data_IF_643139715193
#
_entry.id   IF_643139715193
#
_cell.length_a   1.000
_cell.length_b   1.000
_cell.length_c   1.000
_cell.angle_alpha   90.00
_cell.angle_beta   90.00
_cell.angle_gamma   90.00
#
_symmetry.space_group_name_H-M   'P 1'
#
loop_
_entity.id
_entity.type
_entity.pdbx_description
1 polymer ?
#
# COMPACT_ATOMS: atom_id res chain seq x y z
N UNK A 1 11.78 3.89 -1.75
CA UNK A 1 12.14 2.65 -2.09
C UNK A 1 11.62 1.53 -2.77
N UNK A 2 10.66 1.52 -3.39
CA UNK A 2 9.93 0.44 -4.09
C UNK A 2 8.89 0.69 -4.14
N UNK A 3 8.16 1.72 -3.10
CA UNK A 3 6.85 1.67 -2.24
C UNK A 3 6.28 2.89 -2.50
N UNK A 4 5.08 3.06 -3.50
CA UNK A 4 3.91 4.38 -3.53
C UNK A 4 2.99 4.24 -2.04
N UNK A 5 2.54 5.07 -1.89
CA UNK A 5 1.62 5.53 -1.05
C UNK A 5 0.55 6.63 -1.35
N UNK A 6 -0.38 6.48 -3.01
CA UNK A 6 -0.86 7.29 -3.36
C UNK A 6 -2.30 7.67 -2.11
N UNK A 7 -2.79 8.74 -2.06
CA UNK A 7 -4.03 8.90 -0.97
C UNK A 7 -4.23 9.84 -1.21
N UNK A 8 -5.61 9.77 -0.63
CA UNK A 8 -6.64 11.28 -1.01
C UNK A 8 -7.90 11.06 -0.29
N UNK A 9 -8.43 12.06 0.13
CA UNK A 9 -9.51 12.61 0.94
C UNK A 9 -10.78 13.01 0.40
N UNK A 10 -12.19 12.84 0.28
CA UNK A 10 -13.07 13.29 -0.18
C UNK A 10 -14.21 13.23 0.97
N UNK A 11 -15.33 14.23 0.43
CA UNK A 11 -16.38 14.06 1.36
C UNK A 11 -17.52 12.80 1.01
N UNK A 12 -17.73 12.68 -0.33
CA UNK A 12 -18.57 11.63 -0.55
C UNK A 12 -17.92 9.92 -0.30
N UNK A 13 -16.96 9.67 0.18
CA UNK A 13 -16.45 8.42 0.92
C UNK A 13 -16.70 8.75 2.33
N UNK A 14 -17.47 7.04 2.67
CA UNK A 14 -18.19 7.40 3.83
C UNK A 14 -16.99 6.55 4.72
N UNK A 15 -16.06 5.70 4.49
CA UNK A 15 -14.96 5.09 5.20
C UNK A 15 -14.13 5.00 4.16
N UNK A 16 -12.82 4.58 4.73
CA UNK A 16 -11.40 3.87 4.21
C UNK A 16 -11.50 3.45 3.33
N UNK A 17 -11.00 3.42 1.99
CA UNK A 17 -10.89 2.21 1.19
C UNK A 17 -9.59 2.48 0.62
N UNK A 18 -9.10 1.15 0.42
CA UNK A 18 -7.53 0.75 -0.17
C UNK A 18 -7.56 -0.30 -0.85
N UNK A 19 -6.49 0.13 -1.94
CA UNK A 19 -5.86 -0.89 -3.11
C UNK A 19 -4.62 -1.39 -2.87
N UNK A 20 -4.09 -2.01 -3.51
CA UNK A 20 -2.69 -2.80 -3.15
C UNK A 20 -2.60 -3.32 -4.43
N UNK A 21 -1.84 -3.05 -5.63
CA UNK A 21 -0.97 -3.40 -6.35
C UNK A 21 0.25 -3.56 -6.53
N UNK A 22 0.91 -4.70 -7.31
CA UNK A 22 2.09 -4.64 -7.16
C UNK A 22 3.02 -4.90 -8.87
N UNK A 23 4.20 -4.81 -9.45
CA UNK A 23 4.76 -4.69 -10.52
C UNK A 23 6.05 -5.20 -10.02
N UNK A 24 6.66 -6.30 -11.02
CA UNK A 24 7.72 -7.02 -10.53
C UNK A 24 8.73 -6.56 -11.32
N UNK A 25 8.79 -5.40 -12.76
CA UNK A 25 9.10 -4.92 -13.67
C UNK A 25 9.78 -3.44 -12.92
N UNK A 26 8.42 -3.20 -12.12
CA UNK A 26 8.33 -1.86 -11.54
C UNK A 26 7.64 -0.50 -12.18
N UNK A 27 7.60 0.18 -11.75
CA UNK A 27 7.11 1.60 -12.38
C UNK A 27 7.43 2.40 -12.23
N UNK A 28 7.72 3.78 -13.00
CA UNK A 28 8.27 5.06 -13.37
C UNK A 28 7.43 5.60 -12.35
N UNK A 29 7.63 5.80 -11.12
CA UNK A 29 6.46 6.75 -10.50
C UNK A 29 7.43 8.62 -10.10
N UNK A 30 8.67 8.43 -10.83
CA UNK A 30 9.17 10.02 -10.63
C UNK A 30 9.74 10.25 -8.83
N UNK A 31 10.34 9.26 -8.29
CA UNK A 31 10.21 8.39 -6.75
C UNK A 31 11.60 9.39 -6.24
N UNK A 32 11.66 10.33 -5.59
CA UNK A 32 12.58 10.93 -4.55
C UNK A 32 13.51 10.32 -4.92
N UNK A 33 13.82 9.10 -4.46
CA UNK A 33 15.07 8.34 -4.56
C UNK A 33 15.60 7.69 -6.19
N UNK A 34 14.91 8.13 -6.88
CA UNK A 34 14.83 7.77 -8.21
C UNK A 34 14.83 6.62 -8.56
N UNK A 35 14.00 5.37 -7.99
CA UNK A 35 14.06 4.44 -8.41
C UNK A 35 12.67 3.98 -8.77
N UNK A 36 12.92 2.80 -9.63
CA UNK A 36 11.00 2.60 -9.63
C UNK A 36 10.47 1.87 -8.58
N UNK A 37 9.29 1.97 -8.86
CA UNK A 37 7.85 1.33 -7.25
C UNK A 37 7.43 -0.05 -8.09
N UNK A 38 7.64 -0.71 -6.55
CA UNK A 38 6.92 -2.07 -7.73
C UNK A 38 5.81 -2.72 -6.31
N UNK A 39 5.38 -1.45 -5.72
CA UNK A 39 4.46 -1.95 -4.65
C UNK A 39 3.89 -0.52 -4.80
N UNK A 40 2.29 -0.24 -4.66
CA UNK A 40 1.60 0.52 -4.43
C UNK A 40 0.47 0.60 -3.53
N UNK A 41 0.22 1.13 -2.66
CA UNK A 41 -1.08 1.45 -1.87
C UNK A 41 -1.81 2.65 -2.02
N UNK A 42 -2.67 2.26 -2.84
CA UNK A 42 -3.42 3.75 -2.89
C UNK A 42 -4.73 3.56 -1.75
N UNK A 43 -5.11 4.60 -1.07
CA UNK A 43 -5.66 5.09 0.02
C UNK A 43 -6.71 6.24 -0.45
N UNK A 44 -7.99 5.94 -0.05
CA UNK A 44 -9.40 6.65 0.01
C UNK A 44 -9.78 6.88 1.13
N UNK A 45 -10.16 7.84 1.88
CA UNK A 45 -10.15 8.85 3.14
C UNK A 45 -11.44 9.22 3.31
N UNK A 46 -12.55 9.52 3.86
CA UNK A 46 -13.59 10.18 4.70
C UNK A 46 -12.95 11.69 5.12
N UNK A 47 -13.72 12.80 4.20
CA UNK A 47 -12.89 14.04 5.01
C UNK A 47 -13.38 14.34 6.66
N UNK A 48 -14.27 13.17 7.14
CA UNK A 48 -14.78 13.79 8.31
C UNK A 48 -14.49 12.66 9.11
N UNK A 49 -13.55 11.46 8.91
CA UNK A 49 -13.02 10.62 9.71
C UNK A 49 -11.67 10.67 9.70
N UNK A 50 -10.80 11.25 10.01
CA UNK A 50 -9.37 11.16 9.51
C UNK A 50 -8.85 9.99 10.42
N UNK A 51 -9.47 9.67 11.17
CA UNK A 51 -8.66 8.59 12.12
C UNK A 51 -7.90 7.31 11.69
N UNK A 52 -8.89 6.14 11.20
CA UNK A 52 -8.84 5.16 10.08
C UNK A 52 -7.71 5.17 9.27
N UNK A 53 -7.64 6.59 8.46
CA UNK A 53 -6.52 6.70 7.84
C UNK A 53 -5.13 7.08 8.10
N UNK A 54 -4.96 7.55 9.16
CA UNK A 54 -3.85 7.47 10.08
C UNK A 54 -3.33 6.42 10.87
N UNK A 55 -4.11 5.44 10.83
CA UNK A 55 -4.05 4.02 11.30
C UNK A 55 -3.64 2.57 10.23
N UNK A 56 -4.33 3.55 9.19
CA UNK A 56 -3.64 2.63 7.83
C UNK A 56 -2.25 3.04 7.25
N UNK A 57 -2.05 4.43 7.67
CA UNK A 57 -0.84 4.60 7.50
C UNK A 57 0.50 4.32 7.79
N UNK A 58 0.23 4.20 9.33
CA UNK A 58 0.97 3.20 10.48
C UNK A 58 0.92 2.02 10.26
N UNK A 59 0.48 1.37 9.81
CA UNK A 59 0.24 -0.51 9.53
C UNK A 59 0.70 -0.43 8.34
N UNK A 60 0.98 0.39 7.14
CA UNK A 60 1.36 0.10 6.20
C UNK A 60 3.60 0.12 6.23
N UNK A 61 3.63 1.30 6.94
CA UNK A 61 4.91 1.46 7.28
C UNK A 61 5.33 0.42 8.28
N UNK A 62 4.81 -0.16 9.27
CA UNK A 62 5.04 -1.52 10.10
C UNK A 62 5.30 -2.11 8.83
N UNK A 63 4.27 -2.70 7.66
CA UNK A 63 4.58 -3.69 6.83
C UNK A 63 5.67 -3.72 6.08
N UNK A 64 5.95 -2.67 5.57
CA UNK A 64 6.70 -2.18 4.40
C UNK A 64 8.33 -2.24 5.19
N UNK A 65 8.49 -2.20 6.79
CA UNK A 65 9.78 -2.68 7.44
C UNK A 65 9.66 -4.04 7.88
N UNK A 66 8.68 -4.89 7.75
CA UNK A 66 8.59 -5.90 8.06
C UNK A 66 10.03 -7.07 7.43
N UNK A 67 10.96 -7.19 7.72
CA UNK A 67 11.49 -8.21 7.01
C UNK A 67 10.82 -9.12 6.05
N UNK A 68 11.17 -9.42 4.75
CA UNK A 68 10.29 -9.72 3.48
C UNK A 68 9.35 -9.60 2.83
N UNK A 69 8.44 -9.00 4.33
CA UNK A 69 7.07 -8.66 3.59
C UNK A 69 6.98 -8.17 1.89
N UNK A 70 8.36 -7.14 1.89
CA UNK A 70 8.17 -6.35 0.54
C UNK A 70 8.34 -7.55 -0.83
N UNK A 71 9.10 -8.43 -0.63
CA UNK A 71 9.80 -9.36 -1.41
C UNK A 71 8.69 -10.41 -1.89
N UNK A 72 7.94 -10.67 -0.68
CA UNK A 72 6.79 -11.60 -0.66
C UNK A 72 5.73 -11.20 -1.34
N UNK A 73 5.09 -10.38 -1.24
CA UNK A 73 4.34 -9.51 -1.84
C UNK A 73 4.49 -8.75 -3.46
N UNK A 74 5.31 -8.35 -3.63
CA UNK A 74 6.01 -8.12 -5.42
C UNK A 74 6.11 -9.54 -5.74
N UNK A 75 6.34 -10.78 -5.40
CA UNK A 75 6.47 -11.68 -5.77
C UNK A 75 5.19 -12.87 -5.62
N UNK A 76 4.08 -12.50 -5.66
CA UNK A 76 2.75 -12.75 -5.80
C UNK A 76 2.16 -12.75 -6.95
N UNK A 77 1.31 -13.88 -7.22
CA UNK A 77 0.88 -13.85 -8.49
C UNK A 77 -0.27 -13.27 -8.92
N UNK A 78 -1.03 -13.73 -7.67
CA UNK A 78 -2.13 -13.13 -7.77
C UNK A 78 -2.86 -12.27 -6.72
N UNK A 79 -4.21 -11.67 -6.74
CA UNK A 79 -4.53 -10.70 -5.54
C UNK A 79 -5.11 -11.55 -4.14
N UNK A 80 -5.44 -13.02 -4.62
CA UNK A 80 -5.90 -13.58 -3.02
C UNK A 80 -4.26 -14.21 -2.62
N UNK A 81 -3.06 -14.59 -3.85
CA UNK A 81 -1.81 -14.42 -2.57
C UNK A 81 -1.53 -13.41 -2.05
N UNK A 82 -1.41 -12.52 -2.58
CA UNK A 82 -1.21 -11.22 -1.92
C UNK A 82 -2.46 -11.03 -0.53
N UNK A 83 -3.66 -11.45 -0.38
CA UNK A 83 -4.40 -10.96 1.13
C UNK A 83 -3.44 -12.15 1.85
N UNK A 84 -3.42 -13.10 1.28
CA UNK A 84 -2.86 -14.21 2.34
C UNK A 84 -1.68 -14.01 2.72
N UNK A 85 -0.70 -13.11 2.32
CA UNK A 85 0.62 -12.77 2.98
C UNK A 85 -0.03 -11.67 3.58
N UNK A 86 -0.70 -10.60 3.38
CA UNK A 86 -1.25 -9.64 4.36
C UNK A 86 -1.90 -10.26 5.42
N UNK A 87 -2.85 -11.28 5.77
CA UNK A 87 -2.91 -12.06 6.74
C UNK A 87 -2.04 -12.59 7.45
N UNK A 88 -1.22 -12.66 7.07
CA UNK A 88 -0.33 -13.93 7.94
C UNK A 88 1.08 -12.84 8.24
N UNK A 89 0.91 -11.15 7.95
CA UNK A 89 1.31 -10.07 8.91
C UNK A 89 0.39 -9.65 10.39
N UNK A 90 -0.95 -10.31 10.47
CA UNK A 90 -1.87 -9.71 11.27
C UNK A 90 -1.19 -10.61 12.96
#
# INVERSE_FOLDING_TARGET
>A
EGVAVPHGKHASIPELIAAMGTSRDGIEFDSVDGKPVHLVVLLLASNNNPGPHILALAEISRLVRTPGFFRKAVDANTPSELLDILDSEE
#
